data_IF_829713773827
#
_entry.id   IF_829713773827
#
_cell.length_a   1.000
_cell.length_b   1.000
_cell.length_c   1.000
_cell.angle_alpha   90.00
_cell.angle_beta   90.00
_cell.angle_gamma   90.00
#
_symmetry.space_group_name_H-M   'P 1'
#
loop_
_entity.id
_entity.type
_entity.pdbx_description
1 polymer ?
#
# COMPACT_ATOMS: atom_id res chain seq x y z
N UNK A 1 38.16 25.47 56.61
CA UNK A 1 37.44 25.94 55.33
C UNK A 1 37.75 25.77 53.81
N UNK A 2 36.76 24.52 53.74
CA UNK A 2 36.26 24.11 52.25
C UNK A 2 35.42 22.91 51.41
N UNK A 3 34.72 23.21 53.04
CA UNK A 3 33.26 22.24 52.35
C UNK A 3 32.54 22.90 51.75
N UNK A 4 32.16 23.81 52.04
CA UNK A 4 30.96 24.89 51.02
C UNK A 4 31.38 24.42 50.16
N UNK A 5 32.19 24.40 49.19
CA UNK A 5 32.87 24.60 47.57
C UNK A 5 32.40 23.09 47.13
N UNK A 6 32.67 22.02 48.14
CA UNK A 6 32.10 21.31 48.10
C UNK A 6 30.37 20.88 48.03
N UNK A 7 29.66 21.26 48.62
CA UNK A 7 28.67 21.24 48.68
C UNK A 7 27.99 21.57 47.54
N UNK A 8 28.61 23.05 47.51
CA UNK A 8 27.94 23.87 45.84
C UNK A 8 28.31 23.29 44.61
N UNK A 9 29.89 22.65 44.08
CA UNK A 9 30.30 21.77 43.22
C UNK A 9 29.59 20.90 42.84
N UNK A 10 29.67 19.94 43.76
CA UNK A 10 29.17 18.17 43.55
C UNK A 10 27.18 18.48 42.87
N UNK A 11 26.46 19.40 43.47
CA UNK A 11 24.80 19.23 42.70
C UNK A 11 25.12 19.48 41.02
N UNK A 12 25.84 21.15 41.26
CA UNK A 12 25.82 21.35 39.75
C UNK A 12 26.84 20.27 39.02
N UNK A 13 28.03 19.67 39.11
CA UNK A 13 28.41 18.31 38.26
C UNK A 13 27.45 17.18 38.46
N UNK A 14 26.41 16.90 39.65
CA UNK A 14 25.55 15.54 39.22
C UNK A 14 25.25 15.99 38.70
N UNK A 15 24.16 17.21 38.35
CA UNK A 15 22.71 17.89 37.71
C UNK A 15 22.91 17.78 36.29
N UNK A 16 24.50 17.42 35.83
CA UNK A 16 25.00 17.09 34.36
C UNK A 16 23.61 16.32 33.93
N UNK A 17 22.42 17.48 32.95
CA UNK A 17 21.07 17.13 32.48
C UNK A 17 21.79 15.42 31.21
N UNK A 18 21.55 14.39 31.84
CA UNK A 18 21.08 13.23 31.01
C UNK A 18 20.38 13.47 29.89
N UNK A 19 20.65 13.83 29.03
CA UNK A 19 19.73 14.04 27.27
C UNK A 19 19.95 12.53 26.86
N UNK A 20 19.14 11.73 27.93
CA UNK A 20 18.18 10.84 27.25
C UNK A 20 17.47 11.47 26.10
N UNK A 21 18.02 11.52 24.89
CA UNK A 21 17.54 11.40 23.68
C UNK A 21 16.68 10.31 23.89
N UNK A 22 15.23 10.19 23.67
CA UNK A 22 14.83 8.90 23.45
C UNK A 22 15.32 8.22 22.41
N UNK A 23 15.29 6.54 22.51
CA UNK A 23 16.15 5.75 21.90
C UNK A 23 15.12 6.06 20.22
N UNK A 24 16.25 6.60 19.06
CA UNK A 24 15.76 6.69 18.14
C UNK A 24 15.73 4.90 17.28
N UNK A 25 15.04 4.38 18.03
CA UNK A 25 14.28 3.37 17.34
C UNK A 25 14.36 3.56 15.85
N UNK A 26 15.54 3.94 14.93
CA UNK A 26 15.57 4.01 13.79
C UNK A 26 14.66 2.64 13.17
N UNK A 27 13.34 2.83 12.59
CA UNK A 27 12.88 1.60 11.97
C UNK A 27 13.37 1.05 10.79
N UNK A 28 14.51 0.23 11.38
CA UNK A 28 15.09 -0.90 10.38
C UNK A 28 14.31 -1.19 9.20
N UNK A 29 12.89 -0.95 9.29
CA UNK A 29 11.61 -1.17 8.18
C UNK A 29 12.18 -0.02 7.44
N UNK A 30 13.41 -0.55 6.50
CA UNK A 30 13.22 0.54 5.51
C UNK A 30 12.08 0.32 4.45
N UNK A 31 11.47 1.66 4.22
CA UNK A 31 10.24 1.68 3.44
C UNK A 31 10.49 1.00 2.23
N UNK A 32 11.55 0.66 1.78
CA UNK A 32 12.15 -0.61 0.37
C UNK A 32 12.65 -1.38 1.07
N UNK A 33 11.97 -2.57 2.00
CA UNK A 33 11.60 -3.99 2.41
C UNK A 33 10.24 -3.94 1.69
N UNK A 34 10.56 -3.78 0.29
CA UNK A 34 10.11 -4.27 -1.07
C UNK A 34 9.26 -5.66 -0.11
N UNK A 35 8.46 -5.76 0.38
CA UNK A 35 7.60 -6.80 -0.10
C UNK A 35 7.96 -7.59 -1.04
N UNK A 36 8.21 -8.60 -1.06
CA UNK A 36 8.48 -9.20 -2.72
C UNK A 36 7.33 -9.38 -3.26
N UNK A 37 6.69 -8.29 -3.88
CA UNK A 37 5.59 -8.10 -4.90
C UNK A 37 5.95 -9.00 -5.99
N UNK A 38 5.67 -10.21 -6.04
CA UNK A 38 5.88 -11.26 -6.85
C UNK A 38 5.67 -10.41 -8.05
N UNK A 39 6.08 -10.78 -9.52
CA UNK A 39 6.28 -10.02 -10.52
C UNK A 39 4.70 -10.07 -11.66
N UNK A 40 4.21 -8.89 -11.24
CA UNK A 40 2.62 -9.12 -11.99
C UNK A 40 2.79 -9.08 -12.99
N UNK A 41 2.63 -9.91 -14.32
CA UNK A 41 2.83 -10.18 -15.46
C UNK A 41 1.16 -9.87 -15.89
N UNK A 42 1.58 -8.86 -17.48
CA UNK A 42 1.06 -7.91 -17.78
C UNK A 42 -0.05 -8.94 -18.45
N UNK A 43 -1.09 -8.55 -18.42
CA UNK A 43 -2.57 -9.52 -19.03
C UNK A 43 -2.98 -8.25 -20.28
N UNK A 44 -3.63 -8.58 -21.50
CA UNK A 44 -3.44 -8.10 -22.09
C UNK A 44 -5.09 -7.84 -21.86
N UNK A 45 -5.63 -6.61 -22.22
CA UNK A 45 -7.41 -6.34 -21.91
C UNK A 45 -8.11 -6.72 -22.89
N UNK A 46 -7.31 -7.04 -24.01
CA UNK A 46 -8.07 -7.37 -25.52
C UNK A 46 -7.86 -9.07 -25.60
N UNK A 47 -7.27 -9.86 -24.53
CA UNK A 47 -7.01 -11.01 -24.75
C UNK A 47 -8.00 -12.08 -24.81
N UNK A 48 -8.35 -12.73 -25.92
CA UNK A 48 -9.74 -13.30 -26.50
C UNK A 48 -10.37 -12.82 -27.34
N UNK A 49 -10.08 -11.39 -27.53
CA UNK A 49 -10.62 -10.79 -28.46
C UNK A 49 -10.90 -11.33 -29.92
N UNK A 50 -12.01 -11.91 -30.22
CA UNK A 50 -12.43 -12.40 -32.00
C UNK A 50 -12.80 -11.28 -32.31
N UNK A 51 -12.14 -10.79 -33.70
CA UNK A 51 -12.60 -9.35 -34.21
C UNK A 51 -13.87 -10.21 -35.18
N UNK A 52 -14.79 -9.13 -35.31
CA UNK A 52 -16.11 -9.40 -35.99
C UNK A 52 -16.17 -8.13 -37.45
N UNK A 53 -16.85 -8.88 -38.06
CA UNK A 53 -17.05 -8.05 -39.33
C UNK A 53 -18.86 -7.57 -39.18
N UNK A 54 -19.13 -6.22 -39.44
CA UNK A 54 -20.79 -6.06 -39.86
C UNK A 54 -21.13 -7.44 -40.93
N UNK A 55 -22.16 -7.18 -40.62
CA UNK A 55 -23.15 -8.49 -41.03
C UNK A 55 -24.35 -7.73 -41.71
N UNK A 56 -25.22 -8.16 -42.74
CA UNK A 56 -26.52 -7.70 -43.09
C UNK A 56 -27.47 -8.01 -41.77
N UNK A 57 -28.04 -7.08 -41.19
CA UNK A 57 -28.94 -6.99 -40.02
C UNK A 57 -29.54 -8.36 -40.17
N UNK A 58 -30.11 -9.37 -39.51
CA UNK A 58 -30.80 -10.33 -39.62
C UNK A 58 -32.06 -9.96 -39.23
N UNK A 59 -32.59 -10.75 -39.74
CA UNK A 59 -34.57 -10.38 -39.49
C UNK A 59 -34.67 -9.93 -37.82
N UNK A 60 -34.41 -9.33 -36.85
CA UNK A 60 -34.27 -9.15 -35.61
C UNK A 60 -36.00 -9.48 -34.99
N UNK A 61 -37.01 -9.26 -36.01
CA UNK A 61 -38.11 -10.08 -35.57
C UNK A 61 -37.98 -11.53 -35.25
N UNK A 62 -37.56 -12.45 -35.51
CA UNK A 62 -37.62 -14.01 -36.00
C UNK A 62 -36.60 -14.55 -34.39
N UNK A 63 -35.69 -13.36 -34.37
CA UNK A 63 -34.91 -13.82 -33.19
C UNK A 63 -35.19 -13.37 -31.74
N UNK A 64 -35.89 -12.28 -32.07
CA UNK A 64 -36.85 -12.13 -30.54
C UNK A 64 -37.97 -12.92 -30.32
N UNK A 65 -38.55 -13.28 -31.29
CA UNK A 65 -39.55 -14.47 -31.27
C UNK A 65 -39.03 -15.89 -30.88
N UNK A 66 -38.32 -16.42 -31.22
CA UNK A 66 -37.54 -17.39 -30.72
C UNK A 66 -36.61 -17.26 -29.35
N UNK A 67 -36.38 -16.08 -28.96
CA UNK A 67 -35.79 -15.83 -27.43
C UNK A 67 -37.23 -15.64 -26.60
N UNK A 68 -37.91 -15.49 -27.09
CA UNK A 68 -39.52 -15.06 -26.13
C UNK A 68 -39.65 -16.10 -25.35
N UNK A 69 -39.76 -16.17 -23.77
CA UNK A 69 -40.64 -17.08 -22.90
C UNK A 69 -41.69 -17.95 -23.75
N UNK A 70 -41.78 -19.25 -23.57
CA UNK A 70 -42.84 -19.78 -24.14
C UNK A 70 -44.12 -19.07 -22.80
N UNK A 71 -45.05 -18.96 -23.52
CA UNK A 71 -46.53 -18.44 -22.90
C UNK A 71 -46.80 -19.77 -21.94
N UNK A 72 -47.30 -19.23 -20.91
CA UNK A 72 -47.91 -20.66 -19.77
C UNK A 72 -49.08 -20.25 -19.61
#
# INVERSE_FOLDING_TARGET
>A
MNHLFLVVALPLFASGCASTLPEVVASTDHPDTVSDVGALRYRSPIDGYTHRMPVDPKPWRGLNDAQAPKKG
#
